data_IF_143726699398
#
_entry.id   IF_143726699398
#
_cell.length_a   1.000
_cell.length_b   1.000
_cell.length_c   1.000
_cell.angle_alpha   90.00
_cell.angle_beta   90.00
_cell.angle_gamma   90.00
#
_symmetry.space_group_name_H-M   'P 1'
#
loop_
_entity.id
_entity.type
_entity.pdbx_description
1 polymer ?
#
# COMPACT_ATOMS: atom_id res chain seq x y z
N UNK A 1 26.58 -8.43 -6.44
CA UNK A 1 25.62 -10.40 -7.01
C UNK A 1 24.40 -10.37 -6.66
N UNK A 2 23.95 -10.50 -5.37
CA UNK A 2 22.72 -10.35 -5.06
C UNK A 2 21.71 -9.45 -5.65
N UNK A 3 21.93 -8.01 -6.02
CA UNK A 3 21.03 -6.73 -6.58
C UNK A 3 21.39 -7.08 -8.16
N UNK A 4 22.19 -7.87 -8.47
CA UNK A 4 21.88 -8.25 -10.07
C UNK A 4 21.28 -9.10 -10.38
N UNK A 5 21.20 -10.09 -9.78
CA UNK A 5 20.29 -11.52 -9.82
C UNK A 5 18.51 -11.30 -9.48
N UNK A 6 18.18 -10.12 -8.80
CA UNK A 6 17.21 -9.93 -8.39
C UNK A 6 16.47 -8.76 -9.51
N UNK A 7 17.59 -7.96 -9.81
CA UNK A 7 16.85 -7.23 -10.75
C UNK A 7 17.15 -7.74 -12.07
N UNK A 8 17.51 -8.59 -12.40
CA UNK A 8 17.88 -9.24 -13.24
C UNK A 8 16.37 -10.46 -13.69
N UNK A 9 15.67 -10.80 -12.32
CA UNK A 9 14.79 -11.53 -12.19
C UNK A 9 13.05 -10.97 -12.12
N UNK A 10 13.33 -10.00 -11.69
CA UNK A 10 12.41 -8.68 -12.09
C UNK A 10 11.92 -7.92 -13.16
N UNK A 11 13.64 -8.00 -14.05
CA UNK A 11 13.75 -7.27 -15.71
C UNK A 11 12.97 -8.57 -16.26
N UNK A 12 13.11 -9.95 -16.56
CA UNK A 12 13.09 -10.75 -16.73
C UNK A 12 11.09 -10.76 -16.89
N UNK A 13 10.82 -10.86 -15.64
CA UNK A 13 9.17 -10.58 -14.88
C UNK A 13 8.54 -9.80 -15.91
N UNK A 14 9.48 -8.46 -15.59
CA UNK A 14 9.10 -7.08 -16.35
C UNK A 14 8.63 -7.38 -17.93
N UNK A 15 10.12 -7.46 -18.80
CA UNK A 15 9.84 -8.04 -19.78
C UNK A 15 8.95 -8.92 -20.44
N UNK A 16 8.85 -10.14 -19.50
CA UNK A 16 7.72 -10.98 -19.99
C UNK A 16 6.03 -10.29 -19.69
N UNK A 17 5.87 -9.81 -19.08
CA UNK A 17 4.89 -8.90 -19.14
C UNK A 17 4.72 -7.37 -20.23
N UNK A 18 5.53 -6.59 -20.24
CA UNK A 18 5.80 -5.82 -21.48
C UNK A 18 5.71 -6.26 -22.73
N UNK A 19 6.51 -7.45 -23.35
CA UNK A 19 5.64 -8.23 -24.27
C UNK A 19 4.84 -8.26 -24.54
N UNK A 20 3.64 -9.28 -23.54
CA UNK A 20 2.30 -9.01 -23.37
C UNK A 20 1.54 -8.02 -23.54
N UNK A 21 1.99 -6.90 -23.03
CA UNK A 21 1.15 -5.65 -23.33
C UNK A 21 1.45 -4.77 -24.40
N UNK A 22 2.80 -4.81 -24.72
CA UNK A 22 3.23 -4.19 -26.39
C UNK A 22 2.09 -5.25 -27.46
N UNK A 23 1.59 -6.33 -27.53
CA UNK A 23 0.89 -7.52 -28.28
C UNK A 23 -0.57 -6.82 -28.38
N UNK A 24 -1.15 -5.97 -26.86
CA UNK A 24 -2.51 -5.82 -26.65
C UNK A 24 -2.49 -4.46 -27.16
N UNK A 25 -1.39 -3.32 -27.29
CA UNK A 25 -1.63 -2.26 -27.68
C UNK A 25 -1.46 -1.44 -29.34
N UNK A 26 -1.44 -2.93 -30.03
CA UNK A 26 -1.84 -2.06 -31.87
C UNK A 26 -3.40 -1.91 -32.04
N UNK A 27 -3.48 -0.59 -31.70
CA UNK A 27 -4.81 -0.18 -32.03
C UNK A 27 -4.49 1.13 -32.12
N UNK A 28 -4.80 2.19 -33.35
CA UNK A 28 -4.58 3.51 -33.25
C UNK A 28 -5.95 4.25 -32.62
N UNK A 29 -6.10 5.02 -31.59
CA UNK A 29 -6.93 6.25 -31.09
C UNK A 29 -6.33 7.27 -30.34
N UNK A 30 -6.48 8.17 -31.12
CA UNK A 30 -6.24 9.54 -31.03
C UNK A 30 -7.32 10.22 -30.95
N UNK A 31 -7.61 11.07 -29.96
CA UNK A 31 -8.23 12.44 -30.03
C UNK A 31 -9.31 12.29 -28.99
N UNK A 32 -9.50 13.52 -28.40
CA UNK A 32 -8.61 14.70 -28.15
C UNK A 32 -8.49 15.44 -27.14
N UNK A 33 -7.42 16.17 -26.02
CA UNK A 33 -7.02 16.96 -25.07
C UNK A 33 -7.01 18.72 -25.69
N UNK A 34 -8.06 19.24 -25.18
CA UNK A 34 -7.34 20.56 -25.19
C UNK A 34 -6.45 21.27 -24.87
N UNK A 35 -5.14 21.51 -25.78
CA UNK A 35 -3.64 21.91 -25.14
C UNK A 35 -4.24 23.51 -24.91
N UNK A 36 -3.92 24.33 -23.91
CA UNK A 36 -3.98 25.39 -22.91
C UNK A 36 -2.58 25.60 -22.72
N UNK A 37 -2.19 27.34 -23.13
CA UNK A 37 -0.98 27.72 -22.40
C UNK A 37 -0.88 28.61 -21.24
N UNK A 38 0.02 27.45 -20.12
CA UNK A 38 0.10 27.45 -18.53
C UNK A 38 0.85 29.37 -18.50
N UNK A 39 -0.29 30.54 -17.56
CA UNK A 39 0.40 31.58 -17.16
C UNK A 39 1.89 31.50 -16.72
N UNK A 40 2.75 32.45 -17.60
CA UNK A 40 4.61 32.38 -17.17
C UNK A 40 5.29 31.21 -17.93
N UNK A 41 4.77 30.98 -18.51
CA UNK A 41 5.59 29.55 -18.90
C UNK A 41 5.66 29.41 -20.75
N UNK A 42 6.06 29.44 -21.61
CA UNK A 42 5.69 28.94 -22.62
C UNK A 42 4.99 27.63 -23.66
N UNK A 43 5.06 26.82 -21.90
CA UNK A 43 4.53 25.37 -22.18
C UNK A 43 3.06 24.90 -22.51
N UNK A 44 2.69 24.39 -22.70
CA UNK A 44 1.28 23.78 -23.00
C UNK A 44 0.91 23.04 -22.03
N UNK A 45 -0.37 23.07 -21.20
CA UNK A 45 -0.65 22.13 -20.41
C UNK A 45 -1.80 21.29 -20.98
N UNK A 46 -2.00 19.82 -21.07
CA UNK A 46 -3.08 19.05 -21.07
C UNK A 46 -4.32 19.51 -20.19
N UNK A 47 -5.62 19.93 -21.40
CA UNK A 47 -6.67 20.51 -20.41
C UNK A 47 -7.77 18.93 -20.09
N UNK A 48 -7.95 18.84 -19.11
CA UNK A 48 -8.92 17.88 -19.18
C UNK A 48 -10.14 18.10 -18.51
N UNK A 49 -10.93 17.39 -19.09
CA UNK A 49 -12.77 17.51 -19.26
C UNK A 49 -12.72 16.62 -18.26
N UNK A 50 -13.35 17.06 -17.00
CA UNK A 50 -13.86 16.44 -15.57
C UNK A 50 -14.81 17.31 -15.12
N UNK A 51 -15.64 16.22 -14.78
CA UNK A 51 -17.01 16.14 -13.86
C UNK A 51 -16.97 15.32 -12.78
N UNK A 52 -17.63 15.75 -11.61
CA UNK A 52 -17.97 15.18 -10.54
C UNK A 52 -18.58 13.74 -10.59
N UNK A 53 -17.84 12.66 -10.53
CA UNK A 53 -18.41 11.22 -10.64
C UNK A 53 -20.17 10.96 -10.14
N UNK A 54 -20.81 10.59 -11.42
CA UNK A 54 -22.11 10.25 -11.11
C UNK A 54 -22.32 9.03 -11.82
N UNK A 55 -22.85 8.18 -11.21
CA UNK A 55 -23.23 6.73 -11.80
C UNK A 55 -24.52 6.78 -12.95
N UNK A 56 -24.91 6.45 -13.84
CA UNK A 56 -25.11 6.35 -14.69
C UNK A 56 -26.58 5.05 -14.85
N UNK A 57 -26.54 4.59 -14.04
CA UNK A 57 -27.77 3.38 -13.43
C UNK A 57 -27.25 2.84 -12.18
N UNK A 58 -28.65 2.63 -11.28
CA UNK A 58 -28.38 2.35 -9.84
C UNK A 58 -27.20 1.31 -9.75
N UNK A 59 -26.32 1.19 -8.92
CA UNK A 59 -24.89 0.71 -8.24
C UNK A 59 -25.73 -1.14 -8.05
N UNK A 60 -25.10 -1.95 -8.51
CA UNK A 60 -25.57 -3.00 -8.44
C UNK A 60 -25.70 -3.63 -6.94
N UNK A 61 -26.82 -4.36 -6.91
CA UNK A 61 -27.30 -4.67 -5.20
C UNK A 61 -25.60 -5.36 -4.80
N UNK A 62 -25.54 -5.36 -3.24
CA UNK A 62 -24.64 -5.70 -2.59
C UNK A 62 -25.03 -7.06 -2.69
N UNK A 63 -24.10 -8.32 -3.36
CA UNK A 63 -24.02 -9.12 -3.70
C UNK A 63 -22.89 -9.87 -2.40
N UNK A 64 -23.27 -10.68 -1.20
CA UNK A 64 -22.48 -11.58 -0.52
C UNK A 64 -22.38 -12.68 -1.09
N UNK A 65 -20.94 -12.80 -1.41
CA UNK A 65 -20.38 -13.98 -2.26
C UNK A 65 -20.00 -14.86 -1.34
N UNK A 66 -20.79 -16.08 -1.71
CA UNK A 66 -21.15 -17.51 -0.96
C UNK A 66 -20.19 -18.58 -1.62
N UNK A 67 -18.86 -18.44 -2.26
CA UNK A 67 -18.29 -19.57 -2.07
C UNK A 67 -17.35 -19.94 -0.80
N UNK A 68 -17.20 -20.96 -0.22
CA UNK A 68 -16.34 -21.10 1.21
C UNK A 68 -14.90 -20.80 0.78
N UNK A 69 -14.39 -20.70 -0.36
CA UNK A 69 -13.23 -19.97 -0.64
C UNK A 69 -12.91 -19.25 -1.68
N UNK A 70 -11.75 -18.10 -1.85
CA UNK A 70 -11.22 -17.82 -3.09
C UNK A 70 -10.03 -17.80 -3.12
N UNK A 71 -9.69 -17.00 -4.36
CA UNK A 71 -8.68 -17.12 -5.02
C UNK A 71 -8.96 -15.50 -4.86
N UNK A 72 -8.07 -14.63 -4.35
CA UNK A 72 -8.25 -13.27 -3.54
C UNK A 72 -7.43 -12.38 -5.39
N UNK A 73 -6.88 -13.64 -6.15
CA UNK A 73 -6.44 -12.58 -7.55
C UNK A 73 -6.84 -12.95 -8.30
N UNK A 74 -8.37 -13.61 -8.43
CA UNK A 74 -8.97 -13.86 -9.48
C UNK A 74 -9.49 -12.95 -10.12
N UNK A 75 -9.29 -12.79 -11.72
CA UNK A 75 -9.56 -11.60 -12.06
C UNK A 75 -10.94 -11.58 -12.36
N UNK A 76 -11.91 -12.42 -12.56
CA UNK A 76 -13.52 -12.59 -11.93
C UNK A 76 -14.07 -11.71 -11.07
N UNK A 77 -13.35 -11.96 -9.81
CA UNK A 77 -13.46 -11.80 -8.75
C UNK A 77 -13.66 -10.44 -8.25
N UNK A 78 -12.05 -9.67 -9.21
CA UNK A 78 -11.78 -8.75 -8.58
C UNK A 78 -12.65 -7.61 -9.60
N UNK A 79 -13.09 -7.87 -10.90
CA UNK A 79 -14.08 -7.12 -11.42
C UNK A 79 -14.92 -7.35 -11.06
N UNK A 80 -15.87 -7.87 -10.10
CA UNK A 80 -17.26 -7.86 -9.23
C UNK A 80 -17.00 -6.92 -8.21
N UNK A 81 -15.60 -7.68 -7.39
CA UNK A 81 -15.20 -6.45 -6.43
C UNK A 81 -15.53 -5.08 -6.55
N UNK A 82 -14.87 -4.77 -7.66
CA UNK A 82 -14.79 -3.20 -8.23
C UNK A 82 -15.77 -2.77 -8.78
N UNK A 83 -17.20 -3.58 -9.39
CA UNK A 83 -18.40 -3.30 -9.95
C UNK A 83 -18.70 -2.96 -8.77
N UNK A 84 -18.80 -3.52 -7.70
CA UNK A 84 -20.09 -3.34 -6.18
C UNK A 84 -19.26 -2.29 -5.71
N UNK A 85 -17.97 -1.78 -5.44
CA UNK A 85 -17.75 -0.74 -4.64
C UNK A 85 -17.62 0.48 -5.94
N UNK A 86 -17.96 0.85 -6.61
CA UNK A 86 -18.03 2.01 -7.65
C UNK A 86 -20.07 2.92 -6.74
N UNK A 87 -20.65 1.57 -6.27
CA UNK A 87 -22.11 2.31 -5.59
C UNK A 87 -21.81 2.89 -3.98
N UNK A 88 -20.26 2.26 -3.81
CA UNK A 88 -19.99 2.38 -2.17
C UNK A 88 -19.04 4.11 -2.42
N UNK A 89 -18.87 4.83 -3.18
CA UNK A 89 -17.83 5.62 -3.39
C UNK A 89 -18.57 7.04 -4.34
N UNK A 90 -19.92 6.55 -4.99
CA UNK A 90 -20.68 7.84 -5.51
C UNK A 90 -20.48 9.20 -5.32
N UNK A 91 -20.49 9.32 -4.25
CA UNK A 91 -21.16 10.59 -3.05
C UNK A 91 -20.01 11.34 -2.54
N UNK A 92 -18.59 10.46 -3.22
CA UNK A 92 -16.97 10.72 -2.79
C UNK A 92 -16.67 12.09 -3.53
N UNK A 93 -16.63 13.59 -2.38
CA UNK A 93 -16.41 14.58 -3.56
C UNK A 93 -15.09 14.69 -3.72
N UNK A 94 -14.29 13.88 -3.77
CA UNK A 94 -13.21 13.69 -4.37
C UNK A 94 -12.72 13.03 -5.53
N UNK A 95 -14.01 12.42 -5.94
CA UNK A 95 -13.81 11.61 -7.36
C UNK A 95 -14.44 11.91 -8.40
N UNK A 96 -13.89 12.32 -9.46
CA UNK A 96 -13.71 12.71 -10.49
C UNK A 96 -14.21 11.45 -12.12
N UNK A 97 -14.73 12.21 -12.96
CA UNK A 97 -14.48 11.22 -13.80
C UNK A 97 -14.67 12.18 -15.07
N UNK A 98 -14.05 11.47 -16.25
CA UNK A 98 -13.77 11.98 -17.37
C UNK A 98 -13.99 11.25 -18.42
N UNK A 99 -14.75 11.18 -20.11
CA UNK A 99 -14.85 10.82 -21.01
C UNK A 99 -14.04 10.73 -22.19
N UNK A 100 -12.66 11.38 -21.88
CA UNK A 100 -11.10 11.45 -22.48
C UNK A 100 -10.54 9.41 -22.33
N UNK A 101 -9.52 9.13 -22.63
CA UNK A 101 -8.90 8.42 -23.02
C UNK A 101 -7.06 9.25 -22.76
N UNK A 102 -6.78 8.56 -21.19
CA UNK A 102 -5.65 8.91 -20.73
C UNK A 102 -5.69 9.66 -20.46
N UNK A 103 -4.39 10.52 -19.74
CA UNK A 103 -3.53 11.37 -19.49
C UNK A 103 -2.83 11.70 -20.17
N UNK A 104 -2.41 10.61 -21.17
CA UNK A 104 -1.45 11.24 -22.20
C UNK A 104 -0.02 11.00 -21.87
N UNK A 105 -0.02 10.75 -20.71
CA UNK A 105 1.73 11.29 -19.98
C UNK A 105 2.43 10.21 -20.68
N UNK A 106 3.69 10.64 -21.29
CA UNK A 106 4.36 9.78 -22.45
C UNK A 106 5.37 8.84 -20.88
N UNK A 107 5.80 7.51 -21.66
CA UNK A 107 6.48 6.82 -20.73
C UNK A 107 7.79 7.54 -20.06
N UNK A 108 8.36 8.36 -20.77
CA UNK A 108 9.97 9.30 -20.21
C UNK A 108 9.03 10.79 -19.99
N UNK A 109 9.19 11.48 -18.40
CA UNK A 109 9.10 12.24 -18.14
C UNK A 109 10.23 12.73 -17.37
N UNK A 110 10.80 13.73 -17.45
CA UNK A 110 11.92 14.57 -16.78
C UNK A 110 11.79 16.06 -16.42
N UNK A 111 12.37 16.67 -16.08
CA UNK A 111 12.52 18.31 -15.77
C UNK A 111 12.60 18.88 -17.16
N UNK A 112 13.52 18.32 -17.78
CA UNK A 112 13.28 19.60 -19.08
C UNK A 112 11.74 19.34 -19.49
N UNK A 113 11.30 17.88 -19.84
CA UNK A 113 10.41 17.36 -20.76
C UNK A 113 9.34 17.24 -19.86
N UNK A 114 9.21 18.23 -18.61
CA UNK A 114 7.69 18.14 -18.02
C UNK A 114 6.40 17.96 -18.71
N UNK A 115 5.69 17.41 -18.34
CA UNK A 115 4.08 17.61 -18.82
C UNK A 115 3.10 18.42 -17.73
N UNK A 116 2.28 19.09 -18.27
CA UNK A 116 1.51 19.71 -17.56
C UNK A 116 -0.16 19.19 -17.74
N UNK A 117 -0.76 18.91 -16.53
CA UNK A 117 -2.25 18.50 -16.49
C UNK A 117 -2.63 19.45 -15.87
N UNK A 118 -3.66 19.70 -16.67
CA UNK A 118 -4.87 20.59 -15.45
C UNK A 118 -6.06 19.73 -14.90
N UNK A 119 -5.93 19.41 -13.28
CA UNK A 119 -6.77 18.24 -12.47
C UNK A 119 -7.22 19.13 -11.69
N UNK A 120 -8.25 18.64 -11.39
CA UNK A 120 -9.27 19.21 -10.25
C UNK A 120 -9.45 18.18 -9.36
N UNK A 121 -9.25 18.98 -7.77
CA UNK A 121 -9.33 20.72 -7.38
C UNK A 121 -7.88 21.56 -7.49
N UNK A 122 -7.21 21.25 -8.19
CA UNK A 122 -5.66 21.25 -8.08
C UNK A 122 -5.07 22.17 -9.87
N UNK A 123 -5.80 22.81 -10.52
CA UNK A 123 -5.36 22.90 -11.87
C UNK A 123 -4.22 22.54 -12.02
N UNK A 124 -3.47 22.99 -12.29
CA UNK A 124 -2.22 23.14 -13.34
C UNK A 124 -1.01 22.14 -12.12
N UNK A 125 -0.86 20.86 -12.12
CA UNK A 125 0.15 19.98 -11.99
C UNK A 125 1.06 19.94 -12.59
N UNK A 126 2.56 19.84 -12.75
CA UNK A 126 3.88 19.83 -13.41
C UNK A 126 4.13 18.55 -12.80
N UNK A 127 3.96 17.59 -14.09
CA UNK A 127 4.56 16.06 -14.02
C UNK A 127 5.82 16.23 -13.89
N UNK A 128 6.93 15.93 -13.45
CA UNK A 128 8.37 16.03 -14.12
C UNK A 128 9.37 14.73 -13.70
N UNK A 129 8.54 13.79 -12.90
CA UNK A 129 9.84 12.27 -12.87
C UNK A 129 8.75 11.24 -12.44
N UNK A 130 8.90 10.33 -13.36
CA UNK A 130 8.17 8.75 -12.72
C UNK A 130 9.07 8.31 -11.74
N UNK A 131 8.48 8.22 -10.63
CA UNK A 131 8.75 7.59 -9.23
C UNK A 131 8.57 5.90 -9.09
N UNK A 132 8.47 5.32 -9.50
CA UNK A 132 8.23 4.02 -9.83
C UNK A 132 7.02 3.33 -10.63
N UNK A 133 7.34 1.92 -11.72
CA UNK A 133 6.42 1.32 -12.44
C UNK A 133 6.27 -0.14 -11.74
N UNK A 134 5.19 -0.23 -11.50
CA UNK A 134 4.57 -1.84 -11.05
C UNK A 134 3.82 -2.37 -12.45
N UNK A 135 3.65 -3.41 -12.17
CA UNK A 135 2.56 -4.41 -13.35
C UNK A 135 1.25 -3.62 -13.98
N UNK A 136 0.44 -2.81 -12.89
CA UNK A 136 -0.66 -2.24 -13.69
C UNK A 136 -0.61 -0.70 -13.24
N UNK A 137 0.31 -0.19 -12.55
CA UNK A 137 0.76 0.96 -12.17
C UNK A 137 1.81 1.73 -12.41
N UNK A 138 1.45 3.22 -12.70
CA UNK A 138 3.18 4.14 -13.06
C UNK A 138 2.46 5.04 -11.99
N UNK A 139 3.75 5.18 -11.01
CA UNK A 139 3.31 6.56 -9.95
C UNK A 139 4.72 7.66 -10.44
N UNK A 140 3.95 9.05 -10.86
CA UNK A 140 4.69 10.22 -10.83
C UNK A 140 4.72 10.63 -10.26
N UNK A 141 5.91 12.09 -9.67
CA UNK A 141 5.93 13.13 -9.50
C UNK A 141 4.95 14.27 -10.06
N UNK A 142 4.27 14.72 -9.13
CA UNK A 142 3.89 15.98 -9.27
C UNK A 142 3.89 17.83 -8.25
N UNK A 143 4.19 18.52 -8.93
CA UNK A 143 3.70 19.64 -8.28
C UNK A 143 3.14 20.65 -8.61
N UNK A 144 2.15 21.29 -7.91
CA UNK A 144 1.13 22.12 -7.59
C UNK A 144 2.70 23.35 -8.76
N UNK A 145 1.72 23.81 -9.54
CA UNK A 145 1.72 25.47 -10.14
C UNK A 145 1.15 26.42 -9.93
N UNK A 146 1.64 26.72 -8.62
CA UNK A 146 0.77 28.36 -7.82
C UNK A 146 1.93 29.13 -7.99
N UNK A 147 1.34 30.57 -8.42
CA UNK A 147 1.68 31.89 -8.54
C UNK A 147 2.25 32.25 -7.09
N UNK A 148 3.06 32.24 -6.30
CA UNK A 148 3.40 32.83 -5.30
C UNK A 148 3.69 31.72 -4.11
N UNK A 149 2.95 30.76 -4.00
CA UNK A 149 2.75 29.38 -2.66
C UNK A 149 4.32 28.47 -2.91
N UNK A 150 4.74 27.91 -1.81
CA UNK A 150 5.58 26.79 -2.04
C UNK A 150 4.90 25.56 -3.09
N UNK A 151 5.11 25.24 -4.02
CA UNK A 151 4.21 23.82 -4.93
C UNK A 151 4.32 22.84 -3.74
N UNK A 152 3.39 22.65 -3.68
CA UNK A 152 3.24 20.98 -3.21
C UNK A 152 3.75 19.41 -4.06
N UNK A 153 4.13 19.11 -3.46
CA UNK A 153 4.75 17.92 -3.60
C UNK A 153 4.24 16.92 -3.57
N UNK A 154 3.14 16.11 -4.81
CA UNK A 154 2.37 15.01 -5.46
C UNK A 154 2.79 13.80 -5.45
N UNK A 155 1.84 12.66 -5.44
CA UNK A 155 2.29 11.21 -6.15
C UNK A 155 1.05 10.69 -7.10
N UNK A 156 1.11 11.12 -8.25
CA UNK A 156 0.28 10.51 -9.15
C UNK A 156 0.49 9.19 -9.46
N UNK A 157 -0.18 8.30 -9.11
CA UNK A 157 -0.79 6.60 -9.38
C UNK A 157 -1.59 6.09 -9.88
N UNK A 158 -1.10 6.16 -11.49
CA UNK A 158 -2.01 5.83 -12.74
C UNK A 158 -1.93 4.54 -12.85
N UNK A 159 -3.18 3.99 -12.90
CA UNK A 159 -3.19 2.42 -13.49
C UNK A 159 -3.69 2.00 -14.88
N UNK A 160 -3.83 1.20 -15.61
CA UNK A 160 -4.03 0.69 -16.54
C UNK A 160 -4.24 -1.31 -16.01
N UNK A 161 -5.94 -0.96 -16.69
CA UNK A 161 -6.81 -0.27 -17.02
C UNK A 161 -7.26 0.06 -15.88
N UNK A 162 -8.25 1.19 -16.12
CA UNK A 162 -8.72 1.85 -14.93
C UNK A 162 -9.21 0.97 -13.87
N UNK A 163 -9.21 1.13 -12.76
CA UNK A 163 -10.17 0.95 -11.77
C UNK A 163 -10.04 1.88 -10.58
N UNK A 164 -11.05 1.71 -9.89
CA UNK A 164 -11.47 2.39 -8.75
C UNK A 164 -11.34 1.87 -6.90
N UNK A 165 -10.81 0.25 -7.52
CA UNK A 165 -10.91 -0.36 -6.29
C UNK A 165 -10.05 0.17 -4.77
N UNK A 166 -8.51 0.71 -5.30
CA UNK A 166 -7.91 1.47 -4.15
C UNK A 166 -8.38 2.65 -3.71
N UNK A 167 -9.23 3.61 -4.33
CA UNK A 167 -9.83 4.91 -3.88
C UNK A 167 -10.98 4.25 -3.14
N UNK A 168 -11.72 3.03 -3.28
CA UNK A 168 -13.00 2.83 -2.48
C UNK A 168 -12.08 2.43 -0.65
N UNK A 169 -11.10 0.92 -1.18
CA UNK A 169 -10.86 0.66 -0.06
C UNK A 169 -10.29 1.74 1.10
N UNK A 170 -9.49 2.72 0.58
CA UNK A 170 -8.67 3.75 1.25
C UNK A 170 -10.01 5.18 1.48
N UNK A 171 -10.98 4.97 0.94
CA UNK A 171 -12.25 6.04 1.21
C UNK A 171 -13.06 5.51 2.28
N UNK A 172 -13.34 4.22 2.39
CA UNK A 172 -13.70 3.23 3.78
C UNK A 172 -12.51 3.54 4.34
N UNK A 173 -11.69 3.15 4.52
CA UNK A 173 -10.85 3.40 5.93
C UNK A 173 -10.67 4.88 6.61
N UNK A 174 -10.97 5.83 5.57
CA UNK A 174 -11.17 7.35 5.85
C UNK A 174 -12.79 7.85 6.50
N UNK A 175 -13.53 6.99 6.46
CA UNK A 175 -15.19 7.03 6.23
C UNK A 175 -15.37 6.73 8.13
N UNK A 176 -14.44 5.82 8.55
CA UNK A 176 -14.81 4.89 9.89
C UNK A 176 -13.85 4.98 10.52
N UNK A 177 -12.96 6.24 10.67
CA UNK A 177 -11.62 6.25 11.36
C UNK A 177 -12.46 7.68 12.34
N UNK A 178 -12.90 7.13 13.36
CA UNK A 178 -13.57 7.73 14.47
C UNK A 178 -13.38 7.08 16.14
N UNK A 179 -12.50 7.31 17.03
CA UNK A 179 -12.42 6.77 18.28
C UNK A 179 -11.18 6.00 18.92
N UNK A 180 -10.28 7.04 18.57
CA UNK A 180 -9.06 6.07 19.49
C UNK A 180 -7.71 7.53 19.39
N UNK A 181 -7.01 7.69 20.73
CA UNK A 181 -5.89 8.44 20.86
C UNK A 181 -4.48 8.30 20.02
N UNK A 182 -4.46 7.19 19.34
CA UNK A 182 -2.82 6.81 18.70
C UNK A 182 -3.49 6.62 16.90
N UNK A 183 -3.20 7.40 16.32
CA UNK A 183 -3.44 7.61 15.15
C UNK A 183 -2.64 7.86 14.14
N UNK A 184 -2.07 6.71 13.52
CA UNK A 184 -1.62 7.22 12.21
C UNK A 184 -2.54 7.12 11.42
N UNK A 185 -2.39 8.29 10.70
CA UNK A 185 -3.44 8.46 9.47
C UNK A 185 -3.04 7.60 8.54
N UNK A 186 -4.48 7.36 7.63
CA UNK A 186 -4.01 5.83 6.38
C UNK A 186 -3.72 6.95 5.24
N UNK A 187 -2.98 6.13 4.48
CA UNK A 187 -2.52 7.03 3.17
C UNK A 187 -3.36 8.64 2.78
N UNK A 188 -3.11 9.59 2.47
CA UNK A 188 -4.29 10.21 2.82
C UNK A 188 -4.08 10.41 0.73
N UNK A 189 -5.20 10.19 0.59
CA UNK A 189 -6.24 10.29 -1.10
C UNK A 189 -6.53 11.54 -1.34
N UNK A 190 -6.10 12.84 -2.15
CA UNK A 190 -6.74 13.51 -2.36
C UNK A 190 -7.68 13.68 -3.30
N UNK A 191 -7.65 13.31 -4.26
CA UNK A 191 -8.69 13.05 -5.18
C UNK A 191 -8.15 11.44 -6.33
N UNK A 192 -9.43 11.23 -6.71
CA UNK A 192 -9.16 9.99 -7.87
C UNK A 192 -9.73 10.38 -8.81
N UNK A 193 -9.25 10.30 -9.78
CA UNK A 193 -9.50 10.46 -11.45
C UNK A 193 -10.23 9.45 -12.40
N UNK A 194 -11.25 8.95 -13.00
CA UNK A 194 -11.69 8.15 -13.71
C UNK A 194 -11.69 8.15 -14.84
N UNK A 195 -10.78 7.66 -15.66
CA UNK A 195 -11.11 7.86 -17.44
C UNK A 195 -11.29 6.38 -17.74
N UNK A 196 -11.68 6.78 -19.52
CA UNK A 196 -12.17 5.62 -20.02
C UNK A 196 -11.51 4.18 -20.03
N UNK A 197 -9.97 4.24 -19.82
CA UNK A 197 -8.75 3.35 -19.76
C UNK A 197 -7.80 3.61 -18.89
N UNK A 198 -7.68 4.58 -17.81
CA UNK A 198 -6.95 4.32 -16.65
C UNK A 198 -7.59 5.18 -15.72
N UNK A 199 -7.46 5.23 -14.56
CA UNK A 199 -7.58 5.36 -13.20
C UNK A 199 -6.22 6.42 -12.61
N UNK A 200 -6.60 7.77 -12.10
CA UNK A 200 -5.43 8.43 -11.46
C UNK A 200 -5.66 8.35 -9.86
N UNK A 201 -4.95 8.54 -8.71
CA UNK A 201 -5.02 8.68 -7.86
C UNK A 201 -3.76 9.66 -7.62
N UNK A 202 -4.13 10.96 -6.97
CA UNK A 202 -3.33 11.53 -6.39
C UNK A 202 -3.44 11.68 -4.98
N UNK A 203 -2.27 11.32 -4.60
CA UNK A 203 -2.20 11.44 -2.97
C UNK A 203 -0.11 12.03 -2.58
N UNK A 204 -0.41 12.09 -0.81
CA UNK A 204 0.86 12.55 -0.44
C UNK A 204 2.35 12.45 -0.53
N UNK A 205 3.27 12.56 -1.30
CA UNK A 205 4.79 12.28 -1.84
C UNK A 205 5.74 11.97 -0.96
N UNK A 206 5.96 11.01 -0.36
CA UNK A 206 6.99 9.95 0.77
C UNK A 206 8.42 10.07 -0.45
N UNK A 207 9.50 10.32 0.57
CA UNK A 207 10.78 10.58 -0.33
C UNK A 207 11.28 8.99 -0.39
N UNK A 208 11.01 8.01 0.48
CA UNK A 208 10.94 6.39 0.18
C UNK A 208 10.44 5.63 1.08
N UNK A 209 11.07 3.94 0.68
CA UNK A 209 10.42 3.04 1.73
C UNK A 209 11.57 2.92 2.41
N UNK A 210 10.51 1.96 3.53
CA UNK A 210 11.69 1.41 4.80
C UNK A 210 12.86 0.55 3.78
N UNK A 211 12.62 -0.04 2.88
CA UNK A 211 13.26 -0.91 2.15
C UNK A 211 14.64 0.28 1.32
N UNK A 212 14.52 1.23 0.92
CA UNK A 212 15.21 2.63 0.79
C UNK A 212 16.10 2.71 1.52
N UNK A 213 15.52 3.35 3.25
CA UNK A 213 16.16 3.34 4.25
C UNK A 213 17.41 1.88 4.53
N UNK A 214 16.66 0.94 4.73
CA UNK A 214 17.66 -0.16 4.56
C UNK A 214 18.98 -0.34 4.02
N UNK A 215 18.23 -0.24 2.51
CA UNK A 215 19.90 -0.17 1.83
C UNK A 215 20.77 0.68 1.67
N UNK A 216 20.52 1.69 2.14
CA UNK A 216 21.25 3.32 2.22
C UNK A 216 21.86 3.15 3.80
N UNK A 217 21.35 2.73 4.62
CA UNK A 217 22.20 2.50 6.08
C UNK A 217 23.23 1.41 5.93
N UNK A 218 23.46 0.58 4.89
CA UNK A 218 24.19 -0.37 4.33
C UNK A 218 23.59 -1.61 5.16
N UNK A 219 21.98 -1.97 5.39
CA UNK A 219 21.74 -3.10 5.42
C UNK A 219 20.88 -3.00 6.94
N UNK A 220 21.11 -1.91 7.84
CA UNK A 220 20.19 -2.63 9.29
C UNK A 220 19.60 -1.06 9.09
N UNK A 221 18.84 -1.09 10.38
CA UNK A 221 17.68 0.21 11.09
C UNK A 221 18.24 0.25 12.29
N UNK A 222 18.57 1.18 12.73
CA UNK A 222 18.59 1.32 14.00
C UNK A 222 17.67 1.04 15.11
N UNK A 223 17.49 -0.02 16.24
CA UNK A 223 16.64 -0.71 16.66
C UNK A 223 15.50 -0.18 17.14
N UNK A 224 15.69 1.51 18.06
CA UNK A 224 14.79 2.37 18.00
C UNK A 224 13.56 2.81 17.00
N UNK A 225 14.58 2.96 15.88
CA UNK A 225 13.68 3.51 14.79
C UNK A 225 12.57 1.88 14.28
N UNK A 226 13.52 1.20 14.23
CA UNK A 226 12.76 -0.20 14.09
C UNK A 226 11.58 -0.45 14.83
N UNK A 227 11.00 -0.03 16.27
CA UNK A 227 10.52 -0.10 17.26
C UNK A 227 9.35 0.79 16.67
N UNK A 228 10.09 2.24 16.10
CA UNK A 228 8.74 2.82 16.13
C UNK A 228 8.10 2.93 15.22
N UNK A 229 8.32 2.56 13.97
CA UNK A 229 7.82 1.80 12.68
C UNK A 229 7.14 1.22 12.61
N UNK A 230 7.47 0.34 13.53
CA UNK A 230 7.12 -1.10 13.83
C UNK A 230 5.71 -0.72 14.99
N UNK A 231 5.43 0.31 15.45
CA UNK A 231 4.61 0.75 16.31
C UNK A 231 3.55 1.25 14.93
N UNK A 232 3.81 1.67 14.42
CA UNK A 232 3.23 2.68 13.25
C UNK A 232 2.14 1.58 12.74
N UNK A 233 3.27 0.73 12.15
CA UNK A 233 2.86 -0.55 11.45
C UNK A 233 1.51 -1.24 12.55
N UNK A 234 2.13 -1.82 13.24
CA UNK A 234 1.04 -2.33 14.29
C UNK A 234 -0.38 -1.52 14.50
N UNK A 235 -0.60 -0.70 14.70
CA UNK A 235 -1.79 0.54 14.73
C UNK A 235 -2.67 0.85 13.60
N UNK A 236 -1.65 0.88 12.23
CA UNK A 236 -2.37 0.85 10.58
C UNK A 236 -2.98 -0.86 10.21
N UNK A 237 -1.96 -1.64 11.20
CA UNK A 237 -3.00 -3.06 10.96
C UNK A 237 -4.07 -3.11 11.64
N UNK A 238 -4.12 -2.88 12.82
CA UNK A 238 -5.16 -2.70 14.03
C UNK A 238 -6.77 -1.94 13.50
N UNK A 239 -6.07 -0.33 12.45
CA UNK A 239 -7.01 -0.01 12.09
C UNK A 239 -7.91 -0.98 11.05
N UNK A 240 -7.12 -0.67 10.35
CA UNK A 240 -7.45 -1.95 8.97
C UNK A 240 -8.15 -3.25 9.45
N UNK A 241 -7.76 -4.07 10.23
CA UNK A 241 -8.52 -5.24 10.87
C UNK A 241 -10.10 -4.88 11.04
N UNK A 242 -9.83 -3.70 12.24
CA UNK A 242 -10.87 -3.23 13.08
C UNK A 242 -12.00 -3.19 11.84
N UNK A 243 -11.84 -2.41 10.66
CA UNK A 243 -12.36 -2.29 9.76
C UNK A 243 -13.16 -3.44 8.48
N UNK A 244 -12.54 -4.46 8.93
CA UNK A 244 -12.58 -5.65 8.35
C UNK A 244 -12.02 -5.33 6.71
N UNK A 245 -10.78 -4.74 7.03
CA UNK A 245 -9.93 -4.75 5.94
C UNK A 245 -8.83 -5.43 5.99
N UNK A 246 -8.40 -6.01 5.17
CA UNK A 246 -7.21 -6.73 4.95
C UNK A 246 -5.99 -6.45 3.68
N UNK A 247 -5.07 -5.79 3.94
CA UNK A 247 -4.24 -5.49 2.83
C UNK A 247 -3.74 -6.06 1.85
N UNK A 248 -3.27 -7.54 2.64
CA UNK A 248 -2.48 -8.19 1.80
C UNK A 248 -1.31 -8.51 0.96
N UNK A 249 -0.87 -7.15 0.67
CA UNK A 249 0.51 -6.97 0.31
C UNK A 249 1.41 -6.17 0.89
N UNK A 250 1.24 -6.32 2.43
CA UNK A 250 2.27 -6.06 3.20
C UNK A 250 3.99 -6.18 3.07
N UNK A 251 4.53 -5.28 2.74
CA UNK A 251 5.81 -5.48 2.38
C UNK A 251 6.73 -4.05 2.69
N UNK A 252 7.82 -4.52 2.67
CA UNK A 252 9.37 -3.33 2.93
C UNK A 252 9.03 -2.28 2.09
N UNK A 253 8.92 -2.97 0.50
CA UNK A 253 8.61 -1.45 -0.84
C UNK A 253 7.39 -1.21 -0.13
N UNK A 254 6.02 -1.64 -0.16
CA UNK A 254 4.96 -0.88 0.64
C UNK A 254 4.77 -0.01 1.83
N UNK A 255 6.02 0.06 2.16
CA UNK A 255 5.94 0.95 3.74
C UNK A 255 6.62 2.28 3.44
N UNK A 256 5.74 3.53 3.18
CA UNK A 256 6.65 4.88 2.81
C UNK A 256 7.00 5.32 4.49
N UNK A 257 7.81 6.00 4.40
CA UNK A 257 8.33 6.48 5.28
C UNK A 257 8.44 8.41 5.48
N UNK A 258 7.54 9.28 6.19
CA UNK A 258 7.12 10.77 6.26
C UNK A 258 8.34 11.73 6.02
N UNK A 259 8.44 12.40 5.19
CA UNK A 259 9.33 13.21 4.61
C UNK A 259 9.71 14.54 5.62
N UNK A 260 8.57 14.77 6.69
CA UNK A 260 9.01 16.19 7.43
C UNK A 260 10.37 15.47 8.51
N UNK A 261 10.03 14.10 8.98
CA UNK A 261 11.54 13.85 10.20
C UNK A 261 11.68 12.29 9.98
N UNK A 262 11.03 11.66 9.10
CA UNK A 262 11.15 10.23 8.70
C UNK A 262 10.91 9.11 10.03
N UNK A 263 10.17 9.78 11.02
CA UNK A 263 9.37 9.43 11.76
C UNK A 263 7.77 8.82 12.14
N UNK A 264 7.43 8.53 11.28
CA UNK A 264 6.09 8.16 10.37
C UNK A 264 6.68 7.13 9.34
N UNK A 265 5.92 5.45 9.52
CA UNK A 265 6.19 4.63 8.46
C UNK A 265 4.45 4.56 8.28
N UNK A 266 4.14 4.66 6.82
CA UNK A 266 3.02 4.66 6.49
C UNK A 266 2.57 3.43 5.40
N UNK A 267 2.01 2.87 5.60
CA UNK A 267 1.26 1.07 4.70
C UNK A 267 0.86 2.45 3.41
N UNK A 268 1.16 1.58 2.12
CA UNK A 268 0.67 1.84 0.75
C UNK A 268 0.16 0.82 -0.12
N UNK A 269 -0.37 0.98 -1.27
CA UNK A 269 -0.70 0.09 -2.03
C UNK A 269 -1.80 -0.74 -1.70
N UNK A 270 -3.24 -0.41 -1.55
CA UNK A 270 -3.95 -0.87 -1.05
C UNK A 270 -4.82 -1.70 -2.46
N UNK A 271 -3.80 -1.79 -3.88
CA UNK A 271 -4.56 -2.15 -4.95
C UNK A 271 -4.75 -3.90 -5.10
N UNK A 272 -4.02 -4.16 -3.77
CA UNK A 272 -4.61 -5.99 -3.31
C UNK A 272 -5.60 -6.59 -2.34
N UNK A 273 -5.85 -5.34 -1.78
CA UNK A 273 -6.69 -5.36 -0.25
C UNK A 273 -8.09 -6.02 -0.59
N UNK A 274 -8.62 -6.36 0.48
CA UNK A 274 -10.28 -6.76 0.37
C UNK A 274 -11.19 -6.31 1.33
N UNK A 275 -11.79 -6.26 1.52
CA UNK A 275 -12.91 -6.12 2.31
C UNK A 275 -13.77 -7.07 2.82
N UNK A 276 -13.64 -7.57 3.93
CA UNK A 276 -14.14 -9.14 4.76
C UNK A 276 -15.84 -8.76 4.47
N UNK A 277 -16.67 -7.42 4.49
CA UNK A 277 -17.60 -7.04 4.27
C UNK A 277 -18.24 -7.82 3.08
N UNK A 278 -17.57 -7.67 2.39
CA UNK A 278 -18.27 -8.53 0.71
C UNK A 278 -18.41 -9.94 0.57
N UNK A 279 -18.20 -10.39 1.82
CA UNK A 279 -17.86 -12.02 1.72
C UNK A 279 -18.92 -12.37 2.66
N UNK A 280 -19.09 -13.57 2.45
CA UNK A 280 -20.01 -14.82 3.83
C UNK A 280 -18.96 -14.11 5.27
N UNK A 281 -19.28 -14.54 6.40
CA UNK A 281 -18.93 -14.55 7.64
C UNK A 281 -17.64 -15.46 7.61
N UNK A 282 -17.84 -16.55 6.81
CA UNK A 282 -16.98 -17.83 7.01
C UNK A 282 -15.76 -18.40 6.45
N UNK A 283 -15.94 -16.79 5.22
CA UNK A 283 -14.90 -16.95 4.24
C UNK A 283 -13.70 -17.07 4.72
N UNK A 284 -12.99 -17.77 3.52
CA UNK A 284 -10.98 -18.00 3.85
C UNK A 284 -10.70 -18.06 2.38
N UNK A 285 -9.26 -17.43 2.12
CA UNK A 285 -8.99 -17.29 0.45
C UNK A 285 -7.91 -18.35 0.58
N UNK A 286 -7.41 -18.76 -0.37
CA UNK A 286 -6.70 -19.68 -0.69
C UNK A 286 -5.58 -19.40 -1.64
N UNK A 287 -4.35 -19.48 -1.92
CA UNK A 287 -3.34 -19.14 -2.75
C UNK A 287 -3.42 -20.49 -4.20
N UNK A 288 -3.80 -20.21 -5.27
CA UNK A 288 -3.37 -20.75 -6.32
C UNK A 288 -2.00 -20.03 -7.76
N UNK A 289 -1.49 -19.53 -7.03
CA UNK A 289 -0.45 -19.22 -7.59
C UNK A 289 0.75 -19.59 -7.05
N UNK A 290 2.10 -19.15 -7.48
CA UNK A 290 3.32 -19.61 -7.10
C UNK A 290 3.78 -19.12 -5.94
N UNK A 291 3.92 -19.27 -5.08
CA UNK A 291 4.11 -18.97 -3.61
C UNK A 291 5.87 -18.79 -3.65
N UNK A 292 6.18 -17.64 -2.40
CA UNK A 292 7.60 -17.53 -2.23
C UNK A 292 7.47 -17.49 -0.93
N UNK A 293 9.22 -17.18 -0.22
CA UNK A 293 9.44 -17.18 1.60
C UNK A 293 9.03 -15.62 1.56
N UNK A 294 8.60 -14.93 0.88
CA UNK A 294 7.65 -13.22 1.25
C UNK A 294 6.15 -13.73 1.47
N UNK A 295 5.75 -14.64 1.51
CA UNK A 295 4.32 -15.39 1.64
C UNK A 295 4.01 -15.78 2.62
N UNK A 296 2.92 -15.81 3.51
CA UNK A 296 2.61 -16.47 4.77
C UNK A 296 2.61 -17.76 4.08
N UNK A 297 2.58 -18.72 6.15
CA UNK A 297 2.87 -19.91 5.36
C UNK A 297 1.85 -20.87 5.13
N UNK A 298 0.46 -20.21 5.47
CA UNK A 298 -1.05 -20.95 4.69
C UNK A 298 -0.36 -20.38 3.12
N UNK A 299 -0.41 -19.52 2.40
CA UNK A 299 -0.16 -19.16 1.28
C UNK A 299 0.60 -20.67 0.84
N UNK A 300 1.74 -20.48 1.16
CA UNK A 300 2.55 -21.42 0.43
C UNK A 300 2.50 -22.96 0.38
N UNK A 301 1.80 -23.25 2.09
CA UNK A 301 0.94 -24.35 1.86
C UNK A 301 -0.61 -24.81 1.44
N UNK A 302 -0.99 -23.93 0.28
CA UNK A 302 -2.23 -23.69 0.10
C UNK A 302 -3.00 -24.32 1.38
N UNK A 303 -3.17 -23.66 2.46
CA UNK A 303 -4.12 -23.84 3.60
C UNK A 303 -5.06 -22.23 3.15
N UNK A 304 -6.62 -22.28 3.92
CA UNK A 304 -7.46 -21.29 4.12
C UNK A 304 -6.46 -20.27 5.05
N UNK A 305 -6.47 -18.84 4.63
CA UNK A 305 -5.80 -18.04 5.12
C UNK A 305 -7.00 -16.24 5.21
N UNK A 306 -7.07 -15.35 6.04
CA UNK A 306 -7.56 -14.42 6.53
C UNK A 306 -6.05 -13.35 6.78
N UNK A 307 -6.18 -13.21 7.75
CA UNK A 307 -5.42 -12.33 8.63
C UNK A 307 -4.25 -12.30 8.32
N UNK A 308 -4.00 -13.56 8.48
CA UNK A 308 -2.23 -14.43 8.55
C UNK A 308 -1.60 -13.84 7.74
N UNK A 309 -1.71 -12.82 6.71
CA UNK A 309 -0.78 -12.27 5.52
C UNK A 309 -0.48 -10.86 5.85
N UNK A 310 -1.09 -10.28 6.71
CA UNK A 310 -0.82 -8.99 6.97
C UNK A 310 0.18 -9.15 8.23
N UNK A 311 0.00 -9.80 9.31
CA UNK A 311 0.56 -10.50 10.18
C UNK A 311 2.33 -10.89 9.55
N UNK A 312 2.32 -11.27 8.70
CA UNK A 312 3.29 -11.97 8.29
C UNK A 312 4.52 -10.83 7.35
N UNK A 313 3.56 -9.96 6.60
CA UNK A 313 4.06 -8.75 6.59
C UNK A 313 4.68 -8.20 6.97
N UNK A 314 3.98 -7.71 8.49
CA UNK A 314 4.63 -7.00 9.28
C UNK A 314 6.34 -8.03 9.89
N UNK A 315 5.84 -8.82 9.86
CA UNK A 315 7.35 -9.81 10.45
C UNK A 315 8.35 -9.26 9.54
N UNK A 316 8.05 -9.79 7.77
CA UNK A 316 8.38 -9.23 7.29
C UNK A 316 9.08 -7.94 7.30
N UNK A 317 8.97 -6.68 7.42
CA UNK A 317 9.02 -5.42 8.03
C UNK A 317 10.39 -5.20 8.97
N UNK A 318 9.95 -5.85 9.88
CA UNK A 318 10.59 -5.82 11.01
C UNK A 318 11.94 -7.00 10.75
N UNK A 319 11.94 -7.68 10.20
CA UNK A 319 12.93 -8.89 9.43
C UNK A 319 13.69 -8.20 8.84
N UNK A 320 13.46 -7.34 8.03
CA UNK A 320 14.32 -6.63 6.77
C UNK A 320 14.86 -5.19 7.32
N UNK A 321 14.28 -4.25 8.27
CA UNK A 321 14.99 -3.54 9.21
C UNK A 321 16.05 -4.04 10.36
N UNK A 322 15.74 -5.08 10.89
CA UNK A 322 16.93 -5.44 11.71
C UNK A 322 18.00 -6.33 11.04
N UNK A 323 17.99 -7.12 10.08
CA UNK A 323 18.51 -8.50 9.26
C UNK A 323 19.28 -7.61 8.43
N UNK A 324 18.82 -6.34 7.43
CA UNK A 324 18.84 -5.89 6.16
C UNK A 324 18.93 -7.37 4.85
N UNK A 325 17.89 -8.34 5.24
CA UNK A 325 17.72 -9.12 4.24
C UNK A 325 16.23 -9.20 4.20
N UNK A 326 15.95 -9.73 3.27
CA UNK A 326 14.37 -10.43 3.15
C UNK A 326 14.12 -11.34 3.99
N UNK A 327 12.83 -11.62 4.72
CA UNK A 327 12.50 -12.58 5.39
C UNK A 327 12.83 -14.23 5.13
N UNK A 328 13.96 -14.69 6.35
CA UNK A 328 13.80 -16.06 6.19
C UNK A 328 13.02 -16.82 7.57
N UNK A 329 12.60 -17.63 7.55
CA UNK A 329 12.01 -18.35 8.99
C UNK A 329 12.34 -19.42 8.32
N UNK A 330 12.66 -20.13 10.24
CA UNK A 330 12.78 -21.90 10.03
C UNK A 330 11.37 -22.36 10.83
N UNK A 331 11.29 -23.38 11.26
CA UNK A 331 10.36 -24.14 12.12
C UNK A 331 10.71 -25.09 12.95
N UNK A 332 10.70 -24.79 13.96
CA UNK A 332 11.24 -25.64 15.22
C UNK A 332 9.99 -25.37 16.37
N UNK A 333 10.07 -26.71 16.83
CA UNK A 333 9.55 -26.85 18.26
C UNK A 333 7.99 -26.90 17.87
N UNK A 334 7.08 -26.61 16.57
CA UNK A 334 6.18 -26.54 16.68
C UNK A 334 5.84 -25.33 15.90
N UNK A 335 6.50 -24.27 16.30
CA UNK A 335 6.86 -22.89 15.89
C UNK A 335 7.36 -22.14 14.47
N UNK A 336 6.92 -21.38 13.89
CA UNK A 336 7.73 -20.56 12.88
C UNK A 336 8.93 -19.39 13.45
N UNK A 337 9.88 -19.38 13.57
CA UNK A 337 10.87 -18.34 13.80
C UNK A 337 11.29 -17.98 12.69
N UNK A 338 12.16 -16.37 13.07
CA UNK A 338 12.93 -15.91 12.30
C UNK A 338 14.27 -17.24 11.99
N UNK A 339 15.11 -17.30 10.82
CA UNK A 339 15.87 -18.19 10.67
C UNK A 339 17.20 -17.66 10.91
N UNK A 340 17.40 -16.18 11.70
CA UNK A 340 18.41 -15.84 12.07
C UNK A 340 18.58 -15.16 13.14
N UNK A 341 19.27 -15.03 14.11
CA UNK A 341 19.24 -15.16 15.73
C UNK A 341 19.24 -13.69 15.86
N UNK A 342 18.68 -13.32 17.30
CA UNK A 342 18.76 -12.09 17.85
C UNK A 342 20.06 -11.16 18.26
N UNK A 343 20.35 -10.01 18.15
CA UNK A 343 21.62 -9.60 18.67
C UNK A 343 21.13 -9.35 20.36
N UNK A 344 22.23 -9.97 21.15
CA UNK A 344 22.52 -9.84 22.81
C UNK A 344 21.54 -8.45 23.49
N UNK A 345 21.96 -7.34 22.91
CA UNK A 345 21.98 -6.14 22.94
C UNK A 345 19.86 -4.92 22.65
N UNK A 346 19.56 -6.31 21.58
CA UNK A 346 18.13 -6.13 21.64
C UNK A 346 17.41 -6.26 22.26
N UNK A 347 15.93 -5.56 22.54
CA UNK A 347 14.95 -5.60 23.35
C UNK A 347 14.27 -6.79 23.05
N UNK A 348 14.71 -8.29 23.57
CA UNK A 348 14.31 -9.36 22.68
C UNK A 348 13.09 -9.44 23.96
N UNK A 349 13.08 -8.94 25.16
CA UNK A 349 11.14 -8.99 25.64
C UNK A 349 10.24 -8.76 24.91
N UNK A 350 10.40 -7.36 23.87
CA UNK A 350 9.84 -7.13 23.28
C UNK A 350 9.29 -8.10 21.87
N UNK A 351 10.31 -7.88 21.60
CA UNK A 351 10.58 -8.85 19.94
C UNK A 351 10.34 -10.22 20.02
N UNK A 352 10.42 -10.71 20.67
CA UNK A 352 10.48 -12.44 20.50
C UNK A 352 9.05 -12.70 20.96
N UNK A 353 8.74 -11.92 21.99
CA UNK A 353 6.64 -12.31 21.92
C UNK A 353 6.06 -11.83 20.48
N UNK A 354 6.43 -10.77 20.05
CA UNK A 354 5.99 -10.00 19.22
C UNK A 354 6.01 -10.55 17.62
N UNK A 355 7.45 -11.01 17.45
CA UNK A 355 7.40 -12.11 16.22
C UNK A 355 7.18 -13.35 16.40
N UNK A 356 6.79 -14.51 17.42
CA UNK A 356 6.01 -15.03 17.49
C UNK A 356 4.79 -14.86 17.43
N UNK A 357 3.98 -14.10 17.65
CA UNK A 357 2.27 -13.76 17.56
C UNK A 357 2.26 -13.37 16.13
N UNK A 358 3.04 -13.11 15.74
CA UNK A 358 2.55 -12.33 13.90
C UNK A 358 2.95 -13.69 13.31
N UNK A 359 3.93 -14.27 13.43
CA UNK A 359 4.41 -15.63 12.51
C UNK A 359 3.20 -16.86 13.02
N UNK A 360 2.88 -16.86 14.16
CA UNK A 360 2.10 -18.06 15.09
C UNK A 360 0.98 -17.61 15.30
N UNK A 361 -0.06 -16.88 14.25
CA UNK A 361 -1.32 -16.24 14.54
C UNK A 361 -2.28 -17.03 15.23
N UNK A 362 -2.60 -18.33 14.60
CA UNK A 362 -3.35 -19.42 14.82
C UNK A 362 -2.96 -20.12 16.28
N UNK A 363 -1.81 -20.00 16.60
CA UNK A 363 -1.65 -20.61 17.73
C UNK A 363 -1.41 -20.06 19.18
N UNK A 364 -1.27 -18.43 19.38
CA UNK A 364 -1.58 -17.39 19.98
C UNK A 364 -3.05 -17.22 20.50
N UNK A 365 -3.46 -17.14 19.23
CA UNK A 365 -5.03 -16.71 18.64
C UNK A 365 -5.83 -17.98 18.26
N UNK A 366 -6.94 -18.11 18.42
CA UNK A 366 -7.89 -18.89 17.54
C UNK A 366 -7.97 -18.67 16.23
N UNK A 367 -7.01 -17.93 15.82
CA UNK A 367 -7.95 -17.24 14.17
C UNK A 367 -8.76 -18.52 13.51
N UNK A 368 -9.70 -18.41 13.36
CA UNK A 368 -10.34 -19.59 12.54
C UNK A 368 -10.50 -19.77 10.72
N UNK A 369 -10.26 -20.87 10.90
CA UNK A 369 -10.17 -20.82 9.47
C UNK A 369 -11.88 -21.19 8.60
N UNK A 370 -12.84 -20.71 9.33
CA UNK A 370 -14.08 -20.83 9.35
C UNK A 370 -14.95 -19.70 9.76
N UNK A 371 -16.17 -20.03 10.04
CA UNK A 371 -17.11 -18.99 11.30
C UNK A 371 -16.23 -17.82 11.85
N UNK A 372 -16.00 -16.79 11.43
CA UNK A 372 -15.66 -15.37 11.52
C UNK A 372 -16.65 -14.60 11.44
N UNK A 373 -17.29 -13.50 12.58
CA UNK A 373 -17.63 -12.42 12.89
C UNK A 373 -16.54 -11.47 13.28
N UNK A 374 -15.52 -10.56 12.88
CA UNK A 374 -14.95 -9.11 13.44
C UNK A 374 -15.89 -8.24 13.86
N UNK A 375 -16.10 -8.34 14.47
CA UNK A 375 -15.30 -7.51 15.61
C UNK A 375 -15.24 -9.05 17.23
N UNK A 376 -16.44 -9.67 17.14
CA UNK A 376 -16.73 -10.31 18.05
C UNK A 376 -15.97 -11.77 18.48
N UNK A 377 -15.58 -12.41 17.35
CA UNK A 377 -14.21 -13.33 17.51
C UNK A 377 -12.97 -13.41 17.71
N UNK A 378 -12.97 -12.15 18.01
CA UNK A 378 -10.83 -12.11 17.33
C UNK A 378 -10.87 -10.84 18.46
N UNK A 379 -11.56 -10.68 19.82
CA UNK A 379 -11.07 -10.01 21.31
C UNK A 379 -9.78 -10.07 21.61
N UNK A 380 -9.57 -11.52 21.75
CA UNK A 380 -8.20 -12.26 21.92
C UNK A 380 -7.24 -11.76 21.11
N UNK A 381 -7.13 -11.88 19.67
CA UNK A 381 -6.36 -11.19 18.44
C UNK A 381 -6.03 -9.76 19.13
N UNK A 382 -7.27 -8.87 19.39
CA UNK A 382 -7.34 -7.38 19.41
C UNK A 382 -6.64 -7.16 20.53
N UNK A 383 -6.61 -7.43 21.97
CA UNK A 383 -5.71 -8.00 23.04
C UNK A 383 -4.27 -7.45 22.89
N UNK A 384 -3.61 -9.16 22.49
CA UNK A 384 -2.29 -8.94 21.91
C UNK A 384 -1.58 -8.27 21.24
N UNK A 385 -2.63 -7.90 20.25
CA UNK A 385 -1.90 -6.89 19.18
C UNK A 385 -1.83 -5.17 20.30
N UNK A 386 -2.76 -5.07 20.92
CA UNK A 386 -2.78 -4.24 21.89
C UNK A 386 -1.39 -4.31 23.04
N UNK A 387 -1.45 -5.34 23.37
CA UNK A 387 -0.60 -5.56 24.49
C UNK A 387 1.02 -5.45 24.41
N UNK A 388 1.32 -6.09 22.82
CA UNK A 388 2.53 -5.99 22.38
C UNK A 388 2.48 -4.29 21.76
N UNK A 389 1.63 -3.30 21.27
CA UNK A 389 1.73 -2.26 21.17
C UNK A 389 2.03 -1.82 22.25
N UNK A 390 1.06 -1.45 23.38
CA UNK A 390 1.53 -0.71 24.89
C UNK A 390 3.27 -1.18 25.21
N UNK A 391 3.57 -2.13 24.99
CA UNK A 391 4.88 -2.71 25.11
C UNK A 391 6.01 -1.66 24.57
N UNK A 392 5.96 -1.53 23.53
CA UNK A 392 6.08 -0.76 22.52
C UNK A 392 6.73 0.68 23.07
N UNK A 393 5.57 1.12 23.01
CA UNK A 393 5.15 2.42 23.32
C UNK A 393 5.69 3.02 24.71
N UNK A 394 5.56 1.88 25.87
CA UNK A 394 6.09 2.05 27.01
C UNK A 394 7.65 2.23 27.06
N UNK A 395 8.12 1.25 26.13
CA UNK A 395 9.69 1.11 26.31
C UNK A 395 10.09 2.79 25.23
N UNK A 396 9.31 3.56 24.51
CA UNK A 396 9.82 3.90 23.31
C UNK A 396 9.91 5.72 24.26
N UNK A 397 8.51 5.66 25.86
CA UNK A 397 8.18 6.68 26.23
C UNK A 397 9.83 6.70 27.38
N UNK A 398 9.85 5.46 28.00
CA UNK A 398 10.66 5.38 28.96
C UNK A 398 12.18 5.86 28.22
N UNK A 399 12.46 5.71 26.78
CA UNK A 399 13.87 6.06 26.20
C UNK A 399 13.79 6.83 24.86
N UNK A 400 13.70 8.21 25.09
CA UNK A 400 13.26 8.61 23.78
C UNK A 400 14.84 9.42 23.01
N UNK A 401 15.43 8.69 23.73
CA UNK A 401 17.03 9.06 23.11
C UNK A 401 17.70 7.94 22.01
N UNK A 402 16.68 6.60 22.02
CA UNK A 402 17.04 5.53 21.40
C UNK A 402 16.22 5.79 19.73
N UNK A 403 15.56 7.02 19.86
CA UNK A 403 14.85 7.23 18.43
C UNK A 403 15.82 8.69 18.20
N UNK A 404 15.77 9.77 18.83
CA UNK A 404 15.91 10.93 18.28
C UNK A 404 17.79 10.65 18.12
N UNK A 405 18.81 9.67 18.27
CA UNK A 405 19.88 9.86 17.91
C UNK A 405 19.95 9.64 16.46
N UNK A 406 19.46 7.97 16.13
CA UNK A 406 19.47 7.30 15.01
C UNK A 406 18.53 8.33 13.58
N UNK A 407 17.43 9.02 14.13
CA UNK A 407 16.85 9.82 13.64
C UNK A 407 17.31 11.43 12.57
N UNK A 408 18.70 11.45 12.96
CA UNK A 408 19.58 12.43 12.39
C UNK A 408 19.82 11.57 11.44
N UNK A 409 20.26 10.06 11.27
CA UNK A 409 20.95 9.47 10.28
C UNK A 409 20.13 9.63 9.23
N UNK A 410 18.74 8.79 9.46
CA UNK A 410 17.49 8.44 8.12
C UNK A 410 17.38 9.87 7.93
N UNK A 411 17.71 10.96 8.64
CA UNK A 411 17.28 12.04 7.84
C UNK A 411 17.96 12.46 6.58
N UNK A 412 19.44 12.48 7.16
CA UNK A 412 20.52 12.78 5.67
C UNK A 412 20.47 11.45 4.67
N UNK A 413 19.83 10.30 5.38
CA UNK A 413 20.06 8.98 4.28
C UNK A 413 18.54 9.32 2.96
N UNK A 414 17.42 9.90 3.69
CA UNK A 414 16.11 10.22 3.08
C UNK A 414 16.03 11.65 2.15
N UNK A 415 17.20 12.85 2.10
CA UNK A 415 17.20 13.55 1.64
C UNK A 415 17.44 12.94 -0.11
#
# INVERSE_FOLDING_TARGET
>A
MMHQKYQHQIQQQRMQQQNRVRQLQQSPGSAGAAKRTVPGTDKRAIVIQQQRFKLAAPPPPFKTLQQPTYNPLDKRLRALLTQTALGRVENAQSLYQSRQTGLGIPAKVSPRNAVFLELEPYGTLKVNKKLGEGGFASVYLAEEVNNGKKNQALALKVEKPASIWEFYILFKLRGNMGIGPLQTPPLRIHSAHLFKDESVLVMDRFKGTILDAVNKMSGQIGEGIALMWTLDLLISVESMHHNGILHCDIKPDNIMVDNSEGRQAIIIDYGRSLDMSMFHDNVAFVADWDTDNQDCYEMRKRQRWTYQTDFYGVAACIFTMLHGSFIETTFRDGRHQFARGWKRYWQQDIWLPLVDFLLNPNKVCSIPTGEFNWPRDCEKTKKQLEAHRRAIEAYLDANPKVVSDPLRSIREVLK
#
